data_IF_774060822879
#
_entry.id   IF_774060822879
#
_cell.length_a   1.000
_cell.length_b   1.000
_cell.length_c   1.000
_cell.angle_alpha   90.00
_cell.angle_beta   90.00
_cell.angle_gamma   90.00
#
_symmetry.space_group_name_H-M   'P 1'
#
loop_
_entity.id
_entity.type
_entity.pdbx_description
1 polymer ?
#
# COMPACT_ATOMS: atom_id res chain seq x y z
N UNK A 1 24.53 -5.94 9.30
CA UNK A 1 23.68 -5.74 8.33
C UNK A 1 24.39 -5.41 7.46
N UNK A 2 24.64 -5.66 6.37
CA UNK A 2 25.49 -5.43 5.75
C UNK A 2 25.16 -4.10 4.77
N UNK A 3 26.54 -3.13 5.27
CA UNK A 3 26.22 -1.33 4.15
C UNK A 3 25.61 -1.05 3.25
N UNK A 4 25.54 -2.61 2.45
CA UNK A 4 25.14 -2.82 0.78
C UNK A 4 23.66 -2.69 1.04
N UNK A 5 23.35 -3.54 1.60
CA UNK A 5 21.86 -3.76 2.04
C UNK A 5 20.97 -2.26 2.26
N UNK A 6 22.13 -1.40 3.40
CA UNK A 6 21.36 -0.03 3.96
C UNK A 6 21.39 0.54 2.67
N UNK A 7 22.40 0.95 2.08
CA UNK A 7 22.62 1.76 1.13
C UNK A 7 21.37 1.53 0.05
N UNK A 8 21.16 0.39 -0.58
CA UNK A 8 20.34 0.21 -1.48
C UNK A 8 18.81 0.12 -1.43
N UNK A 9 18.18 0.27 0.20
CA UNK A 9 17.16 0.64 0.58
C UNK A 9 16.91 1.82 0.79
N UNK A 10 18.06 3.21 1.05
CA UNK A 10 17.79 4.82 0.68
C UNK A 10 17.82 5.09 -0.57
N UNK A 11 18.60 4.20 -1.13
CA UNK A 11 17.87 4.78 -3.02
C UNK A 11 16.82 4.19 -3.20
N UNK A 12 16.23 3.34 -2.70
CA UNK A 12 14.62 3.02 -2.88
C UNK A 12 13.82 3.62 -2.49
N UNK A 13 14.09 4.09 -1.11
CA UNK A 13 13.20 4.60 -0.69
C UNK A 13 13.27 6.24 -1.51
N UNK A 14 13.97 6.62 -1.50
CA UNK A 14 14.39 8.16 -2.26
C UNK A 14 14.17 8.26 -3.73
N UNK A 15 14.36 7.02 -4.22
CA UNK A 15 13.50 6.68 -5.97
C UNK A 15 11.57 6.88 -5.77
N UNK A 16 11.36 6.19 -4.83
CA UNK A 16 9.96 6.09 -4.24
C UNK A 16 9.21 7.58 -3.91
N UNK A 17 9.98 8.12 -3.08
CA UNK A 17 9.80 9.77 -2.75
C UNK A 17 9.40 10.63 -3.95
N UNK A 18 10.51 10.43 -5.05
CA UNK A 18 10.65 11.21 -5.98
C UNK A 18 9.37 10.66 -6.67
N UNK A 19 8.89 9.67 -7.22
CA UNK A 19 8.06 8.93 -7.96
C UNK A 19 6.84 9.86 -7.41
N UNK A 20 6.24 9.36 -6.22
CA UNK A 20 5.37 9.69 -5.29
C UNK A 20 4.93 11.47 -5.62
N UNK A 21 5.99 12.27 -5.58
CA UNK A 21 6.15 14.01 -6.22
C UNK A 21 5.75 13.96 -7.37
N UNK A 22 6.54 13.19 -8.43
CA UNK A 22 5.58 13.57 -9.85
C UNK A 22 4.41 13.13 -9.99
N UNK A 23 3.95 12.06 -9.28
CA UNK A 23 2.35 11.50 -9.03
C UNK A 23 1.62 12.65 -8.71
N UNK A 24 2.10 13.13 -7.65
CA UNK A 24 1.35 14.27 -7.41
C UNK A 24 0.74 15.49 -8.02
N UNK A 25 2.03 15.86 -8.49
CA UNK A 25 2.09 17.45 -9.56
C UNK A 25 1.07 16.59 -11.14
N UNK A 26 1.58 15.77 -11.72
CA UNK A 26 1.45 14.88 -12.99
C UNK A 26 -0.04 14.00 -12.73
N UNK A 27 -1.14 14.51 -14.03
CA UNK A 27 -2.26 13.61 -14.35
C UNK A 27 -1.80 12.81 -14.86
N UNK A 28 -0.45 12.78 -15.71
CA UNK A 28 0.05 11.90 -16.57
C UNK A 28 0.56 10.61 -16.00
N UNK A 29 1.50 11.15 -14.84
CA UNK A 29 2.26 10.40 -13.97
C UNK A 29 1.15 9.34 -13.13
N UNK A 30 0.08 9.86 -12.68
CA UNK A 30 -0.61 9.52 -12.08
C UNK A 30 -1.27 8.30 -12.81
N UNK A 31 -1.63 8.36 -13.95
CA UNK A 31 -2.22 7.47 -15.08
C UNK A 31 -1.47 6.40 -15.47
N UNK A 32 -0.47 6.58 -15.77
CA UNK A 32 1.06 5.68 -16.01
C UNK A 32 0.85 5.03 -14.62
N UNK A 33 1.52 5.23 -13.35
CA UNK A 33 1.51 4.75 -11.86
C UNK A 33 -0.01 3.81 -11.87
N UNK A 34 -0.74 4.01 -12.23
CA UNK A 34 -2.31 3.12 -11.52
C UNK A 34 -2.31 2.17 -12.51
N UNK A 35 -1.78 2.46 -14.28
CA UNK A 35 -1.70 1.31 -15.22
C UNK A 35 -0.44 0.14 -14.53
N UNK A 36 0.29 0.52 -14.25
CA UNK A 36 1.40 -0.15 -14.07
C UNK A 36 1.34 -0.87 -12.60
N UNK A 37 0.66 -0.28 -11.43
CA UNK A 37 0.24 -1.21 -10.06
C UNK A 37 -1.07 -1.95 -10.50
N UNK A 38 -2.00 -1.71 -11.53
CA UNK A 38 -2.75 -2.60 -11.76
C UNK A 38 -2.15 -3.74 -12.39
N UNK A 39 -1.36 -3.76 -13.61
CA UNK A 39 -1.42 -4.71 -14.38
C UNK A 39 -0.47 -5.90 -13.43
N UNK A 40 0.70 -5.47 -12.47
CA UNK A 40 1.37 -6.14 -11.56
C UNK A 40 0.29 -6.74 -9.62
N UNK A 41 -0.92 -6.05 -9.58
CA UNK A 41 -1.38 -6.60 -8.95
C UNK A 41 -2.36 -7.79 -9.92
N UNK A 42 -2.65 -8.00 -10.69
CA UNK A 42 -3.47 -8.22 -11.41
C UNK A 42 -2.55 -10.19 -11.77
N UNK A 43 -1.46 -9.59 -12.46
CA UNK A 43 -0.62 -10.49 -12.40
C UNK A 43 -0.22 -11.45 -11.09
N UNK A 44 0.09 -10.60 -10.30
CA UNK A 44 0.22 -11.40 -8.71
C UNK A 44 -0.99 -12.21 -8.11
N UNK A 45 -2.33 -11.74 -8.48
CA UNK A 45 -3.16 -12.16 -7.78
C UNK A 45 -3.33 -13.77 -8.77
N UNK A 46 -3.25 -13.56 -10.31
CA UNK A 46 -3.05 -14.86 -10.96
C UNK A 46 -2.59 -16.04 -10.47
N UNK A 47 -1.19 -15.97 -9.82
CA UNK A 47 -0.27 -16.40 -9.68
C UNK A 47 -0.59 -16.94 -8.40
N UNK A 48 -1.34 -15.97 -7.58
CA UNK A 48 -2.05 -16.42 -5.74
C UNK A 48 -2.85 -17.43 -6.25
N UNK A 49 -3.88 -17.09 -7.22
CA UNK A 49 -5.10 -17.57 -7.44
C UNK A 49 -4.65 -19.13 -8.05
N UNK A 50 -3.43 -19.51 -8.60
CA UNK A 50 -3.00 -20.91 -8.72
C UNK A 50 -2.85 -21.68 -7.92
N UNK A 51 -2.30 -21.30 -7.32
CA UNK A 51 -2.31 -21.98 -5.77
C UNK A 51 -3.33 -22.11 -4.64
N UNK A 52 -4.50 -21.27 -4.54
CA UNK A 52 -5.06 -20.98 -3.42
C UNK A 52 -6.51 -22.16 -4.30
N UNK A 53 -6.52 -22.20 -5.47
CA UNK A 53 -7.98 -22.61 -6.09
C UNK A 53 -7.42 -24.32 -6.93
N UNK A 54 -8.02 -25.16 -6.35
CA UNK A 54 -7.84 -26.52 -6.60
C UNK A 54 -8.55 -26.78 -8.32
N UNK A 55 -9.66 -25.83 -8.34
CA UNK A 55 -10.73 -25.89 -9.14
C UNK A 55 -10.62 -25.28 -10.10
N UNK A 56 -10.22 -25.32 -11.79
CA UNK A 56 -10.40 -24.27 -13.11
C UNK A 56 -11.63 -23.41 -12.83
N UNK A 57 -12.55 -23.78 -12.99
CA UNK A 57 -13.32 -22.44 -12.58
C UNK A 57 -13.57 -21.68 -11.45
N UNK A 58 -13.47 -22.05 -10.59
CA UNK A 58 -12.83 -21.19 -9.60
C UNK A 58 -12.01 -20.26 -9.47
N UNK A 59 -10.58 -20.67 -9.70
CA UNK A 59 -9.53 -19.69 -10.31
C UNK A 59 -9.68 -18.84 -11.34
N UNK A 60 -10.61 -19.10 -12.61
CA UNK A 60 -11.20 -18.08 -13.67
C UNK A 60 -12.44 -16.88 -12.85
N UNK A 61 -12.87 -17.40 -12.70
CA UNK A 61 -14.21 -16.24 -11.97
C UNK A 61 -13.23 -15.72 -10.97
N UNK A 62 -12.72 -16.04 -10.20
CA UNK A 62 -12.08 -15.42 -9.26
C UNK A 62 -11.08 -14.10 -9.50
N UNK A 63 -10.06 -14.71 -10.71
CA UNK A 63 -9.47 -13.71 -11.58
C UNK A 63 -10.13 -12.50 -12.39
N UNK A 64 -11.37 -13.07 -12.78
CA UNK A 64 -12.43 -12.20 -13.70
C UNK A 64 -12.73 -10.88 -12.82
N UNK A 65 -13.41 -11.26 -11.25
CA UNK A 65 -13.81 -10.52 -10.52
C UNK A 65 -13.05 -9.72 -9.93
N UNK A 66 -11.85 -9.87 -9.93
CA UNK A 66 -10.78 -9.53 -9.35
C UNK A 66 -10.09 -8.28 -10.30
N UNK A 67 -9.82 -8.45 -11.64
CA UNK A 67 -9.68 -7.60 -12.87
C UNK A 67 -10.62 -6.23 -12.51
N UNK A 68 -11.91 -6.72 -12.46
CA UNK A 68 -13.02 -6.11 -12.40
C UNK A 68 -13.06 -4.94 -11.47
N UNK A 69 -12.49 -5.22 -10.36
CA UNK A 69 -12.60 -4.46 -8.83
C UNK A 69 -11.01 -3.47 -9.25
N UNK A 70 -10.01 -3.79 -9.72
CA UNK A 70 -8.81 -2.89 -10.09
C UNK A 70 -9.66 -2.10 -10.80
N UNK A 71 -9.81 -2.66 -11.99
CA UNK A 71 -10.55 -1.72 -12.95
C UNK A 71 -11.64 -0.84 -12.01
N UNK A 72 -12.63 -1.04 -11.46
CA UNK A 72 -13.24 0.00 -11.17
C UNK A 72 -12.77 1.03 -10.28
N UNK A 73 -11.55 0.49 -9.18
CA UNK A 73 -11.06 0.88 -8.18
C UNK A 73 -10.40 1.88 -8.88
N UNK A 74 -9.66 1.81 -9.82
CA UNK A 74 -8.94 2.56 -10.35
C UNK A 74 -9.34 3.82 -11.32
N UNK A 75 -10.39 3.58 -11.76
CA UNK A 75 -11.72 4.33 -12.55
C UNK A 75 -12.36 5.47 -11.91
N UNK A 76 -12.12 4.83 -10.59
CA UNK A 76 -12.55 5.85 -9.30
C UNK A 76 -11.56 6.83 -8.85
N UNK A 77 -10.81 6.50 -8.88
CA UNK A 77 -9.52 7.29 -8.27
C UNK A 77 -9.14 8.01 -9.25
N UNK A 78 -8.86 7.50 -10.42
CA UNK A 78 -8.24 8.94 -11.51
C UNK A 78 -9.79 9.53 -11.65
N UNK A 79 -10.83 9.23 -11.40
CA UNK A 79 -12.08 10.07 -11.54
C UNK A 79 -11.61 11.63 -10.13
N UNK A 80 -11.66 11.15 -9.27
CA UNK A 80 -11.35 11.56 -8.05
C UNK A 80 -10.13 12.70 -8.09
N UNK A 81 -9.17 12.15 -8.87
CA UNK A 81 -7.99 13.00 -8.98
C UNK A 81 -8.52 13.87 -9.21
N UNK A 82 -8.95 14.18 -10.32
CA UNK A 82 -9.48 15.33 -11.14
C UNK A 82 -9.72 16.54 -10.49
N UNK A 83 -10.80 15.97 -8.96
CA UNK A 83 -10.89 17.24 -8.43
C UNK A 83 -9.73 17.51 -7.33
N UNK A 84 -9.33 19.20 -7.02
CA UNK A 84 -8.47 19.05 -6.34
C UNK A 84 -8.71 19.18 -4.74
N UNK A 85 -9.73 19.04 -4.42
CA UNK A 85 -10.25 18.64 -2.76
C UNK A 85 -10.66 17.41 -2.73
N UNK A 86 -10.78 16.53 -3.67
CA UNK A 86 -10.71 14.89 -3.90
C UNK A 86 -9.46 14.27 -3.74
N UNK A 87 -8.70 14.96 -4.89
CA UNK A 87 -6.84 14.79 -4.88
C UNK A 87 -6.75 14.97 -3.61
N UNK A 88 -6.50 15.59 -2.08
CA UNK A 88 -5.49 16.03 -1.02
C UNK A 88 -6.41 15.11 -0.67
N UNK A 89 -7.78 14.53 -0.44
CA UNK A 89 -8.14 13.30 1.14
C UNK A 89 -7.51 11.86 -0.07
N UNK A 90 -7.45 12.01 -1.15
CA UNK A 90 -6.92 10.71 -1.76
C UNK A 90 -5.26 10.54 -1.10
N UNK A 91 -4.93 11.32 -1.35
CA UNK A 91 -3.28 11.87 -0.96
C UNK A 91 -2.88 11.32 0.66
N UNK A 92 -3.88 12.12 1.60
CA UNK A 92 -4.28 12.37 2.65
C UNK A 92 -4.28 10.44 3.17
N UNK A 93 -4.70 9.99 2.51
CA UNK A 93 -5.28 8.57 2.76
C UNK A 93 -3.96 7.54 2.72
N UNK A 94 -3.17 8.06 1.38
CA UNK A 94 -2.18 7.28 1.29
C UNK A 94 -0.95 7.39 2.33
N UNK A 95 -0.91 8.88 2.62
CA UNK A 95 0.01 8.83 3.47
C UNK A 95 -0.13 8.56 5.04
N UNK A 96 -1.76 8.22 5.39
CA UNK A 96 -1.98 7.85 6.85
C UNK A 96 -1.68 6.33 6.79
N UNK A 97 -1.87 5.60 5.48
CA UNK A 97 -1.50 4.26 5.57
C UNK A 97 0.19 4.19 5.47
N UNK A 98 0.83 4.81 4.70
CA UNK A 98 1.96 5.06 4.91
C UNK A 98 2.37 5.08 6.34
N UNK A 99 2.34 6.60 7.28
CA UNK A 99 1.99 6.54 8.75
C UNK A 99 2.20 5.27 9.51
N UNK A 100 0.75 4.73 9.42
CA UNK A 100 0.33 3.36 9.92
C UNK A 100 1.26 2.42 9.68
N UNK A 101 1.90 1.95 8.83
CA UNK A 101 2.76 1.15 8.52
C UNK A 101 4.11 1.53 9.13
N UNK A 102 4.55 2.45 9.40
CA UNK A 102 5.69 3.18 9.81
C UNK A 102 5.96 3.02 11.27
N UNK A 103 4.31 3.40 11.44
CA UNK A 103 4.24 3.48 13.23
C UNK A 103 4.34 2.32 13.85
N UNK A 104 3.41 1.28 12.83
CA UNK A 104 3.37 -0.56 13.58
C UNK A 104 4.92 -0.67 13.61
N UNK A 105 6.23 -0.97 12.71
CA UNK A 105 6.71 -0.91 12.24
C UNK A 105 8.07 -0.16 13.44
N UNK A 106 7.70 0.83 14.15
CA UNK A 106 8.97 1.53 14.56
C UNK A 106 8.73 1.10 16.38
N UNK A 107 7.42 1.56 16.80
CA UNK A 107 6.62 1.05 18.11
C UNK A 107 6.69 -0.50 18.15
N UNK A 108 6.37 -1.50 16.83
CA UNK A 108 6.85 -2.78 17.42
C UNK A 108 8.19 -3.56 17.85
N UNK A 109 9.29 -2.25 17.34
CA UNK A 109 10.30 -3.32 17.54
C UNK A 109 11.05 -2.34 18.71
N UNK A 110 10.86 -1.25 18.79
CA UNK A 110 11.43 -0.35 20.19
C UNK A 110 10.85 -1.06 21.10
N UNK A 111 9.48 -1.19 21.46
CA UNK A 111 8.93 -1.20 22.19
C UNK A 111 8.61 -2.67 22.90
N UNK A 112 8.39 -3.75 21.53
CA UNK A 112 8.79 -4.76 21.88
C UNK A 112 7.99 -5.80 22.88
N UNK A 113 6.57 -5.37 22.57
CA UNK A 113 5.36 -5.70 23.54
C UNK A 113 4.45 -7.35 22.84
N UNK A 114 3.77 -7.79 23.86
CA UNK A 114 3.11 -9.22 23.70
C UNK A 114 3.01 -9.28 21.75
N UNK A 115 2.84 -10.54 21.88
CA UNK A 115 2.73 -11.16 20.33
C UNK A 115 0.95 -10.73 20.19
N UNK A 116 0.11 -10.41 19.05
CA UNK A 116 -1.25 -10.47 18.86
C UNK A 116 -1.68 -12.01 18.51
N UNK A 117 -0.92 -12.23 17.99
CA UNK A 117 -1.53 -13.98 17.39
C UNK A 117 -0.33 -15.01 17.21
N UNK A 118 -0.85 -16.30 16.88
CA UNK A 118 0.38 -17.32 16.76
C UNK A 118 0.45 -16.97 15.20
N UNK A 119 -0.44 -17.01 14.50
CA UNK A 119 -0.44 -16.42 13.06
C UNK A 119 0.49 -15.41 12.32
N UNK A 120 0.38 -14.19 13.29
CA UNK A 120 1.61 -13.42 12.91
C UNK A 120 2.46 -13.29 14.38
N UNK A 121 3.62 -13.81 14.25
CA UNK A 121 4.11 -13.87 15.53
C UNK A 121 5.40 -12.59 15.41
N UNK A 122 5.45 -11.85 14.25
CA UNK A 122 5.90 -10.10 14.13
C UNK A 122 5.04 -8.87 14.48
N UNK A 123 3.75 -9.33 14.56
CA UNK A 123 2.98 -8.28 15.06
C UNK A 123 2.65 -8.37 16.72
N UNK A 124 2.79 -6.99 17.38
CA UNK A 124 2.94 -6.91 18.76
C UNK A 124 1.81 -6.06 18.90
N UNK A 125 1.35 -5.95 19.83
CA UNK A 125 0.04 -4.91 20.25
C UNK A 125 0.84 -3.41 20.34
N UNK A 126 2.07 -3.56 20.77
CA UNK A 126 2.86 -1.74 20.74
C UNK A 126 2.53 -1.41 19.91
N UNK A 127 3.14 -1.78 17.92
CA UNK A 127 3.07 -2.03 16.51
C UNK A 127 1.57 -1.44 16.48
N UNK A 128 0.87 -1.88 17.18
CA UNK A 128 -0.71 -1.80 16.58
C UNK A 128 -1.28 -0.45 17.55
N UNK A 129 -0.70 -0.64 18.62
CA UNK A 129 -1.25 1.38 19.20
C UNK A 129 -0.18 2.50 18.34
N UNK A 130 1.21 2.02 17.88
CA UNK A 130 1.74 2.87 17.32
C UNK A 130 1.42 3.45 15.87
N UNK A 131 1.13 2.14 15.07
CA UNK A 131 0.41 2.31 14.03
C UNK A 131 -1.36 3.43 14.39
N UNK A 132 -2.03 3.32 14.70
CA UNK A 132 -2.88 4.06 15.21
C UNK A 132 -3.18 5.74 15.67
N UNK A 133 -1.60 5.84 16.64
CA UNK A 133 -1.06 7.03 16.60
C UNK A 133 -0.82 7.88 15.59
N UNK A 134 0.17 7.05 14.75
CA UNK A 134 0.73 8.00 13.32
C UNK A 134 -0.21 7.87 12.49
N UNK A 135 -0.97 7.30 12.47
CA UNK A 135 -2.11 7.47 11.50
C UNK A 135 -3.13 8.64 11.97
N UNK A 136 -3.46 8.71 13.29
CA UNK A 136 -4.70 9.61 13.21
C UNK A 136 -3.58 11.21 13.71
N UNK A 137 -2.21 11.62 13.77
CA UNK A 137 -1.79 12.47 13.58
C UNK A 137 -1.10 12.79 12.14
N UNK A 138 -1.26 11.91 11.60
CA UNK A 138 -1.65 12.62 10.03
C UNK A 138 -2.75 12.95 9.54
N UNK A 139 -4.35 12.55 9.91
CA UNK A 139 -5.25 12.86 9.74
C UNK A 139 -5.59 14.41 10.30
N UNK A 140 -5.48 14.70 11.75
CA UNK A 140 -5.10 16.11 12.49
C UNK A 140 -4.22 17.10 11.82
N UNK A 141 -3.02 16.44 11.32
CA UNK A 141 -2.32 17.82 10.45
C UNK A 141 -2.78 18.01 8.86
N UNK A 142 -3.30 17.50 8.43
CA UNK A 142 -4.10 17.21 7.09
C UNK A 142 -5.54 18.41 6.65
#
# INVERSE_FOLDING_TARGET
MTTDNFKKRIITSTALIILLFFVIFSKIALLYSLIIIGVYSVLEFINLSQNIFKKFISRVISNILFTIFIFIYFTIFFYFSNFIQLKIILFALLFGCIASDIGGYIFGKIIKGPKISKISPNKTLAGSFGSLILCSTTFTVS
#
